data_IF_492825413948
#
_entry.id   IF_492825413948
#
_cell.length_a   1.000
_cell.length_b   1.000
_cell.length_c   1.000
_cell.angle_alpha   90.00
_cell.angle_beta   90.00
_cell.angle_gamma   90.00
#
_symmetry.space_group_name_H-M   'P 1'
#
loop_
_entity.id
_entity.type
_entity.pdbx_description
1 polymer ?
#
# COMPACT_ATOMS: atom_id res chain seq x y z
N UNK A 1 -3.47 -13.43 19.12
CA UNK A 1 -1.96 -12.59 19.64
C UNK A 1 -1.56 -12.03 19.19
N UNK A 2 -0.23 -12.90 18.47
CA UNK A 2 0.45 -12.49 17.75
C UNK A 2 -0.15 -11.62 16.46
N UNK A 3 -0.42 -12.76 15.33
CA UNK A 3 -1.34 -11.87 14.47
C UNK A 3 -1.79 -10.86 14.72
N UNK A 4 -2.52 -10.19 15.89
CA UNK A 4 -3.35 -9.09 16.12
C UNK A 4 -2.46 -7.92 16.50
N UNK A 5 -1.12 -8.05 17.17
CA UNK A 5 -0.52 -7.18 17.60
C UNK A 5 0.63 -6.89 16.27
N UNK A 6 0.76 -7.50 15.31
CA UNK A 6 1.88 -7.33 13.96
C UNK A 6 1.02 -6.84 13.32
N UNK A 7 -0.61 -7.08 12.94
CA UNK A 7 -1.35 -6.59 12.08
C UNK A 7 -1.37 -5.01 12.29
N UNK A 8 -2.12 -4.72 13.97
CA UNK A 8 -2.01 -3.25 14.68
C UNK A 8 -0.70 -2.73 13.96
N UNK A 9 0.48 -3.04 14.63
CA UNK A 9 1.75 -2.28 14.43
C UNK A 9 2.16 -1.85 13.03
N UNK A 10 2.07 -2.77 11.77
CA UNK A 10 2.10 -3.05 10.57
C UNK A 10 1.00 -1.84 9.61
N UNK A 11 -0.12 -2.13 10.18
CA UNK A 11 -1.13 -0.71 9.76
C UNK A 11 -1.03 0.51 10.29
N UNK A 12 -0.36 0.91 11.09
CA UNK A 12 -0.11 2.24 11.82
C UNK A 12 1.03 2.92 10.96
N UNK A 13 2.10 1.61 10.40
CA UNK A 13 2.89 2.09 10.08
C UNK A 13 2.90 2.47 8.25
N UNK A 14 2.38 1.29 7.77
CA UNK A 14 1.57 1.77 6.62
C UNK A 14 0.66 3.11 6.49
N UNK A 15 0.19 3.14 7.11
CA UNK A 15 -1.21 4.73 7.32
C UNK A 15 -0.35 6.07 7.11
N UNK A 16 0.71 5.75 8.19
CA UNK A 16 1.71 6.90 8.72
C UNK A 16 2.40 7.43 7.46
N UNK A 17 3.47 6.01 6.45
CA UNK A 17 3.62 6.13 5.39
C UNK A 17 3.38 6.90 4.06
N UNK A 18 1.92 6.41 4.14
CA UNK A 18 1.27 6.81 2.72
C UNK A 18 0.66 8.01 3.46
N UNK A 19 -0.17 8.52 4.64
CA UNK A 19 -0.50 9.93 4.73
C UNK A 19 0.69 10.78 4.65
N UNK A 20 2.04 10.58 5.33
CA UNK A 20 2.89 11.61 5.33
C UNK A 20 3.47 11.74 3.77
N UNK A 21 3.85 10.96 2.84
CA UNK A 21 4.00 11.26 1.74
C UNK A 21 3.39 12.01 0.77
N UNK A 22 2.24 11.54 0.88
CA UNK A 22 1.06 11.82 -0.07
C UNK A 22 0.77 13.55 0.64
N UNK A 23 1.01 14.31 1.71
CA UNK A 23 1.15 15.47 2.40
C UNK A 23 2.37 15.84 1.52
N UNK A 24 3.01 15.52 2.01
CA UNK A 24 4.41 16.03 1.65
C UNK A 24 4.32 16.22 0.14
N UNK A 25 4.31 15.34 -0.98
CA UNK A 25 4.03 15.95 -2.20
C UNK A 25 2.87 17.01 -2.91
N UNK A 26 1.85 16.93 -1.86
CA UNK A 26 1.13 18.22 -2.37
C UNK A 26 1.74 19.54 -1.61
N UNK A 27 2.09 19.45 -0.55
CA UNK A 27 2.80 20.64 -0.12
C UNK A 27 4.12 21.04 -1.02
N UNK A 28 4.81 20.11 -1.35
CA UNK A 28 5.99 20.07 -2.39
C UNK A 28 6.11 21.05 -3.73
N UNK A 29 5.35 20.60 -4.26
CA UNK A 29 4.62 21.04 -5.48
C UNK A 29 2.96 20.36 -6.16
N UNK A 30 2.50 21.60 -6.58
CA UNK A 30 1.00 20.52 -7.10
C UNK A 30 1.07 20.16 -8.30
N UNK A 31 2.16 20.07 -8.94
CA UNK A 31 1.69 19.56 -10.26
C UNK A 31 2.13 18.19 -10.23
N UNK A 32 3.36 18.49 -8.86
CA UNK A 32 4.16 16.78 -8.86
C UNK A 32 3.34 15.59 -8.09
N UNK A 33 2.55 16.53 -7.14
CA UNK A 33 1.36 15.81 -6.68
C UNK A 33 0.65 15.09 -7.63
N UNK A 34 -0.15 16.14 -8.89
CA UNK A 34 -0.93 15.24 -9.82
C UNK A 34 -0.27 14.50 -10.18
N UNK A 35 1.29 14.72 -10.63
CA UNK A 35 1.76 13.09 -11.35
C UNK A 35 1.75 12.17 -10.85
N UNK A 36 2.02 12.37 -9.46
CA UNK A 36 1.50 11.36 -8.69
C UNK A 36 0.56 10.51 -8.57
N UNK A 37 -0.69 11.31 -7.89
CA UNK A 37 -2.10 10.30 -8.38
C UNK A 37 -2.14 10.32 -9.54
N UNK A 38 -1.75 10.49 -10.46
CA UNK A 38 -1.93 9.73 -12.16
C UNK A 38 -0.95 8.75 -11.86
N UNK A 39 0.04 8.17 -11.88
CA UNK A 39 1.18 7.30 -11.28
C UNK A 39 0.20 6.33 -10.55
N UNK A 40 0.00 6.81 -9.21
CA UNK A 40 -0.80 5.61 -8.20
C UNK A 40 -2.16 5.00 -8.59
N UNK A 41 -3.02 5.78 -9.54
CA UNK A 41 -4.02 5.53 -10.09
C UNK A 41 -4.23 4.28 -11.32
N UNK A 42 -2.90 4.68 -12.13
CA UNK A 42 -2.59 3.66 -13.03
C UNK A 42 -1.84 2.45 -12.59
N UNK A 43 -0.99 2.47 -11.95
CA UNK A 43 0.16 1.60 -11.30
C UNK A 43 -0.61 0.56 -10.34
N UNK A 44 -1.19 1.46 -9.73
CA UNK A 44 -2.33 0.91 -8.24
C UNK A 44 -3.17 -0.19 -9.50
N UNK A 45 -4.17 0.38 -9.68
CA UNK A 45 -5.05 -0.33 -10.25
C UNK A 45 -4.59 -1.46 -11.13
N UNK A 46 -4.17 -1.71 -12.33
CA UNK A 46 -3.66 -2.74 -13.06
C UNK A 46 -2.61 -3.57 -12.32
N UNK A 47 -1.74 -3.36 -10.67
CA UNK A 47 -1.24 -4.37 -10.09
C UNK A 47 -2.19 -4.61 -9.17
N UNK A 48 -3.24 -4.20 -8.61
CA UNK A 48 -4.45 -4.84 -7.76
C UNK A 48 -5.19 -5.83 -8.76
N UNK A 49 -6.11 -5.53 -9.49
CA UNK A 49 -5.91 -6.70 -10.73
C UNK A 49 -4.80 -8.12 -10.76
N UNK A 50 -3.94 -7.66 -11.39
CA UNK A 50 -2.55 -8.79 -11.12
C UNK A 50 -2.79 -9.61 -9.60
N UNK A 51 -2.99 -8.98 -8.71
CA UNK A 51 -2.77 -9.62 -7.14
C UNK A 51 -4.15 -10.53 -6.88
N UNK A 52 -5.02 -9.98 -6.90
CA UNK A 52 -6.34 -10.48 -6.97
C UNK A 52 -6.38 -11.57 -8.09
N UNK A 53 -6.43 -11.63 -9.36
CA UNK A 53 -6.52 -12.80 -10.30
C UNK A 53 -4.98 -13.67 -9.80
N UNK A 54 -4.23 -13.30 -10.02
CA UNK A 54 -2.93 -14.60 -9.39
C UNK A 54 -3.34 -14.79 -8.47
N UNK A 55 -3.39 -14.39 -6.87
CA UNK A 55 -4.26 -15.36 -5.98
C UNK A 55 -5.35 -15.90 -6.01
N UNK A 56 -6.19 -15.62 -6.79
CA UNK A 56 -7.54 -16.45 -6.84
C UNK A 56 -7.57 -17.63 -7.33
N UNK A 57 -6.65 -17.46 -9.05
CA UNK A 57 -5.95 -18.22 -9.49
C UNK A 57 -5.64 -19.53 -8.82
N UNK A 58 -4.25 -19.25 -7.65
CA UNK A 58 -4.00 -20.13 -7.29
C UNK A 58 -4.55 -21.69 -6.56
N UNK A 59 -5.67 -20.33 -5.70
CA UNK A 59 -6.47 -21.11 -4.08
C UNK A 59 -7.35 -21.79 -5.65
N UNK A 60 -8.02 -21.48 -6.65
CA UNK A 60 -8.74 -21.77 -7.08
C UNK A 60 -8.13 -23.34 -8.13
N UNK A 61 -6.36 -23.48 -8.31
CA UNK A 61 -6.04 -24.46 -8.50
C UNK A 61 -5.86 -25.81 -7.55
N UNK A 62 -5.75 -25.46 -6.58
CA UNK A 62 -5.63 -26.41 -5.25
C UNK A 62 -6.86 -26.66 -4.95
N UNK A 63 -8.09 -25.92 -5.07
CA UNK A 63 -9.64 -26.75 -5.14
C UNK A 63 -9.60 -27.59 -6.14
N UNK A 64 -9.57 -27.44 -7.25
CA UNK A 64 -9.82 -28.30 -8.16
C UNK A 64 -8.77 -30.00 -7.76
N UNK A 65 -7.54 -29.57 -7.09
CA UNK A 65 -6.56 -30.84 -6.78
C UNK A 65 -7.51 -31.24 -5.83
N UNK A 66 -8.03 -30.69 -4.11
CA UNK A 66 -8.44 -31.09 -3.50
C UNK A 66 -10.33 -31.73 -3.69
N UNK A 67 -10.92 -31.32 -4.55
CA UNK A 67 -12.17 -31.74 -4.60
C UNK A 67 -12.62 -32.55 -6.18
N UNK A 68 -12.26 -32.20 -7.02
CA UNK A 68 -12.89 -32.99 -8.23
C UNK A 68 -11.00 -33.95 -8.44
N UNK A 69 -10.01 -33.95 -8.16
CA UNK A 69 -9.26 -34.72 -8.85
C UNK A 69 -9.05 -35.40 -7.15
N UNK A 70 -9.33 -35.02 -6.32
CA UNK A 70 -9.24 -35.55 -4.81
C UNK A 70 -8.09 -36.28 -4.20
N UNK A 71 -6.80 -35.67 -4.66
CA UNK A 71 -5.55 -36.08 -4.60
C UNK A 71 -4.73 -35.27 -3.62
N UNK A 72 -5.34 -35.51 -2.39
CA UNK A 72 -5.16 -34.22 -1.26
C UNK A 72 -3.61 -35.69 -0.89
N UNK A 73 -2.63 -34.97 -0.51
CA UNK A 73 -1.37 -35.45 0.33
C UNK A 73 -0.86 -36.25 -0.65
N UNK A 74 -0.88 -35.74 -1.73
CA UNK A 74 -0.25 -36.00 -3.00
C UNK A 74 1.30 -35.20 -2.94
N UNK A 75 2.08 -35.16 -4.20
CA UNK A 75 3.13 -34.27 -4.94
C UNK A 75 2.51 -32.70 -5.27
N UNK A 76 1.45 -33.29 -6.14
CA UNK A 76 0.49 -31.86 -6.71
C UNK A 76 0.01 -31.36 -5.74
N UNK A 77 -1.17 -31.77 -4.37
CA UNK A 77 -1.46 -31.13 -3.92
C UNK A 77 -0.56 -29.96 -3.07
N UNK A 78 0.55 -30.51 -2.69
CA UNK A 78 1.61 -29.89 -1.97
C UNK A 78 2.60 -28.83 -2.85
N UNK A 79 2.32 -29.18 -4.03
CA UNK A 79 2.72 -27.79 -5.23
C UNK A 79 1.60 -26.79 -4.92
N UNK A 80 0.45 -27.34 -4.89
CA UNK A 80 -1.02 -26.15 -5.33
C UNK A 80 -0.65 -25.63 -4.11
N UNK A 81 -0.88 -26.15 -2.71
CA UNK A 81 -0.61 -25.58 -1.30
C UNK A 81 0.43 -24.75 -1.47
N UNK A 82 1.64 -24.57 -1.82
CA UNK A 82 2.71 -23.60 -2.06
C UNK A 82 2.48 -22.31 -2.51
N UNK A 83 1.04 -22.50 -3.84
CA UNK A 83 1.27 -21.38 -4.62
C UNK A 83 0.18 -21.11 -4.06
N UNK A 84 -0.97 -21.07 -3.41
CA UNK A 84 -1.89 -20.73 -2.57
C UNK A 84 -1.14 -19.63 -1.23
N UNK A 85 -0.15 -20.56 -0.96
CA UNK A 85 0.13 -19.60 0.14
C UNK A 85 1.05 -18.03 -0.11
N UNK A 86 1.56 -18.34 -1.27
CA UNK A 86 2.18 -17.34 -1.78
C UNK A 86 0.88 -16.33 -2.33
N UNK A 87 -0.10 -16.49 -2.73
CA UNK A 87 -1.47 -15.97 -3.37
C UNK A 87 -1.89 -15.37 -2.09
N UNK A 88 -2.05 -15.70 -1.26
CA UNK A 88 -3.09 -15.50 0.38
C UNK A 88 -2.53 -13.99 0.20
N UNK A 89 -1.70 -13.30 0.84
CA UNK A 89 -1.07 -11.87 0.88
C UNK A 89 -1.43 -11.38 -0.62
N UNK A 90 -1.50 -12.01 -1.44
CA UNK A 90 -1.77 -10.98 -2.85
C UNK A 90 -3.34 -10.82 -2.77
N UNK A 91 -4.04 -11.83 -2.85
CA UNK A 91 -5.84 -11.69 -2.80
C UNK A 91 -6.55 -11.53 -1.90
N UNK A 92 -5.46 -11.34 -0.41
CA UNK A 92 -6.70 -10.99 0.70
C UNK A 92 -6.10 -9.76 1.81
N UNK A 93 -4.77 -9.08 1.47
CA UNK A 93 -4.25 -8.37 1.86
C UNK A 93 -3.84 -7.17 0.62
N UNK A 94 -3.23 -7.03 0.15
CA UNK A 94 -2.54 -6.45 -0.84
C UNK A 94 -3.28 -5.84 -2.23
N UNK A 95 -4.19 -6.43 -2.83
CA UNK A 95 -4.84 -6.26 -4.04
C UNK A 95 -6.18 -5.73 -3.14
N UNK A 96 -6.54 -6.10 -2.22
CA UNK A 96 -7.63 -5.22 -1.58
C UNK A 96 -7.39 -3.74 -1.21
N UNK A 97 -6.24 -3.88 -0.70
CA UNK A 97 -5.90 -2.40 -0.05
C UNK A 97 -5.79 -1.45 -0.71
N UNK A 98 -5.55 -1.60 -1.78
CA UNK A 98 -4.83 -0.53 -3.22
C UNK A 98 -6.10 0.40 -3.93
N UNK A 99 -7.39 -0.29 -3.67
CA UNK A 99 -8.47 1.22 -3.72
C UNK A 99 -8.62 1.59 -2.65
N UNK A 100 -8.45 1.35 -1.49
CA UNK A 100 -8.58 2.26 0.29
C UNK A 100 -7.44 2.91 -0.12
N UNK A 101 -6.43 3.01 -0.57
CA UNK A 101 -5.05 3.53 -0.49
C UNK A 101 -5.63 4.89 -1.29
N UNK A 102 -5.78 4.28 -2.95
CA UNK A 102 -5.69 5.47 -4.30
C UNK A 102 -6.58 6.55 -3.48
N UNK A 103 -8.12 5.86 -3.07
CA UNK A 103 -9.08 6.97 -2.38
C UNK A 103 -8.84 7.82 -1.39
N UNK A 104 -7.49 7.76 -0.61
CA UNK A 104 -7.57 8.22 0.90
C UNK A 104 -6.25 8.92 0.39
N UNK A 105 -5.59 8.67 -0.71
CA UNK A 105 -4.40 9.29 -1.22
C UNK A 105 -4.97 10.66 -1.75
N UNK A 106 -6.12 10.60 -2.63
CA UNK A 106 -6.40 11.55 -3.42
C UNK A 106 -7.22 12.41 -2.44
N UNK A 107 -8.13 11.76 -1.94
CA UNK A 107 -8.98 13.14 -0.96
C UNK A 107 -8.15 13.81 0.28
N UNK A 108 -6.95 13.04 0.84
CA UNK A 108 -6.13 14.44 1.44
C UNK A 108 -5.16 14.81 1.08
N UNK A 109 -4.45 13.97 0.01
CA UNK A 109 -3.65 15.15 -1.43
C UNK A 109 -4.48 16.05 -1.65
N UNK A 110 -5.54 16.21 -2.37
CA UNK A 110 -6.35 17.70 -2.64
C UNK A 110 -6.46 18.65 -1.75
N UNK A 111 -7.00 17.92 -0.27
CA UNK A 111 -7.34 19.03 0.73
C UNK A 111 -5.85 19.69 1.20
N UNK A 112 -4.68 18.79 0.98
CA UNK A 112 -3.34 19.58 0.94
C UNK A 112 -2.60 20.28 -0.28
N UNK A 113 -3.02 20.05 -1.07
CA UNK A 113 -2.84 20.67 -2.37
C UNK A 113 -3.36 21.98 -2.24
N UNK A 114 -5.00 22.18 -2.20
CA UNK A 114 -5.60 23.68 -1.94
C UNK A 114 -4.98 24.27 -0.78
N UNK A 115 -4.53 23.69 0.02
CA UNK A 115 -3.80 24.39 1.08
C UNK A 115 -2.16 25.24 0.27
N UNK A 116 -1.83 24.44 -0.25
CA UNK A 116 -0.38 24.65 -0.38
C UNK A 116 -0.60 25.63 -1.63
N UNK A 117 -1.66 25.79 -2.92
CA UNK A 117 -1.82 26.48 -3.84
C UNK A 117 -2.20 27.70 -2.87
N UNK A 118 -3.23 28.11 -1.82
CA UNK A 118 -3.26 29.08 -1.34
C UNK A 118 -2.27 29.91 -0.23
N UNK A 119 -1.32 29.05 -0.18
CA UNK A 119 0.05 29.59 1.17
C UNK A 119 1.16 29.81 -0.01
N UNK A 120 0.83 29.76 -1.58
CA UNK A 120 2.22 30.03 -2.68
C UNK A 120 1.00 31.38 -2.98
N UNK A 121 0.07 31.86 -3.19
CA UNK A 121 -0.66 32.90 -4.01
C UNK A 121 -0.55 33.92 -2.82
N UNK A 122 -0.45 33.57 -1.42
CA UNK A 122 0.11 33.99 -0.70
C UNK A 122 1.54 34.47 -0.65
N UNK A 123 2.51 34.42 -1.18
CA UNK A 123 3.85 34.57 -1.55
C UNK A 123 4.65 33.98 -0.32
N UNK A 124 4.08 32.74 -0.02
CA UNK A 124 4.83 32.10 1.14
C UNK A 124 5.05 30.77 0.89
N UNK A 125 5.99 30.61 -0.36
CA UNK A 125 6.40 29.08 -1.34
C UNK A 125 7.11 28.38 0.01
N UNK A 126 8.50 29.40 0.43
CA UNK A 126 8.84 28.92 1.43
C UNK A 126 8.27 27.99 2.50
N UNK A 127 7.47 28.38 2.69
CA UNK A 127 6.35 27.97 4.20
C UNK A 127 6.04 26.74 3.40
N UNK A 128 5.70 26.33 1.99
CA UNK A 128 4.48 25.35 1.91
C UNK A 128 5.93 24.40 1.88
N UNK A 129 7.22 24.58 0.49
CA UNK A 129 8.08 23.92 0.92
C UNK A 129 8.74 23.44 2.23
N UNK A 130 8.52 23.97 2.94
CA UNK A 130 8.95 23.32 4.44
C UNK A 130 8.18 22.58 5.38
N UNK A 131 6.97 23.02 5.30
CA UNK A 131 6.00 21.93 5.10
C UNK A 131 6.18 20.78 4.91
N UNK A 132 6.40 20.67 3.43
CA UNK A 132 6.43 19.32 2.76
C UNK A 132 7.35 18.81 3.18
N UNK A 133 8.68 19.52 3.28
CA UNK A 133 9.89 18.68 3.70
C UNK A 133 9.75 18.31 5.11
N UNK A 134 8.91 18.63 6.08
CA UNK A 134 8.73 18.41 7.30
C UNK A 134 8.11 16.67 7.40
N UNK A 135 6.94 16.90 6.37
CA UNK A 135 5.91 15.35 6.16
C UNK A 135 6.90 14.86 5.27
N UNK A 136 7.98 14.56 4.75
CA UNK A 136 8.51 13.89 3.66
C UNK A 136 9.57 13.04 4.33
N UNK A 137 10.07 14.03 5.53
CA UNK A 137 10.83 13.50 6.77
C UNK A 137 10.34 12.53 7.84
N UNK A 138 9.14 12.70 8.15
CA UNK A 138 8.31 11.78 8.89
C UNK A 138 7.65 10.93 8.23
N UNK A 139 7.61 10.69 6.82
CA UNK A 139 7.26 9.63 5.56
C UNK A 139 8.89 8.74 6.17
N UNK A 140 9.91 9.16 5.66
CA UNK A 140 11.15 8.87 5.85
C UNK A 140 11.29 7.80 7.28
N UNK A 141 10.86 8.13 8.04
CA UNK A 141 10.83 7.75 9.83
C UNK A 141 9.68 6.31 9.48
N UNK A 142 8.86 6.68 9.06
CA UNK A 142 7.89 5.76 9.27
C UNK A 142 8.26 4.44 8.03
N UNK A 143 8.61 4.82 6.86
CA UNK A 143 9.02 3.89 6.11
C UNK A 143 10.24 3.14 6.82
N UNK A 144 11.34 3.83 7.77
CA UNK A 144 12.44 2.81 8.36
C UNK A 144 11.80 2.02 9.55
N UNK A 145 10.92 2.73 9.77
CA UNK A 145 10.53 1.64 10.56
C UNK A 145 9.61 0.39 9.93
N UNK A 146 8.84 1.23 8.93
CA UNK A 146 8.23 -0.42 8.62
C UNK A 146 9.14 -1.78 7.85
N UNK A 147 10.40 -1.22 7.61
CA UNK A 147 11.43 -1.97 7.09
C UNK A 147 12.21 -3.13 8.29
N UNK A 148 12.60 -1.71 9.21
CA UNK A 148 13.86 -2.64 10.25
C UNK A 148 12.55 -2.57 11.84
N UNK A 149 12.05 -1.56 11.73
CA UNK A 149 11.61 -1.64 13.36
C UNK A 149 10.00 -3.06 13.42
N UNK A 150 9.79 -3.52 13.21
CA UNK A 150 8.87 -4.30 13.01
C UNK A 150 9.73 -5.82 12.32
N UNK A 151 11.18 -6.25 12.65
CA UNK A 151 11.63 -7.13 12.46
C UNK A 151 11.55 -7.84 13.69
N UNK A 152 11.34 -9.84 13.43
CA UNK A 152 11.10 -10.27 14.51
C UNK A 152 12.09 -10.83 14.98
N UNK A 153 13.04 -9.77 16.26
CA UNK A 153 14.17 -10.63 16.69
C UNK A 153 14.03 -11.94 16.81
N UNK A 154 15.29 -12.91 16.52
CA UNK A 154 14.97 -14.04 16.53
C UNK A 154 15.85 -14.64 17.63
#
# INVERSE_FOLDING_TARGET
KICTQYAQQGMWNIFGVIFSITLAFAFINPNFFVSYLISIAVFGLFQAMYMANAGGAWDNAKKVVEVDLREKNTPLHEATVVGDTVGDPYKDTSSVALNPIIKFSTLFGLLAAEIAIGLIQNGQERMSAWIGGAFLLVALIFVYNSFYGMRIKR
#
